data_IF_440107765366
#
_entry.id   IF_440107765366
#
_cell.length_a   1.000
_cell.length_b   1.000
_cell.length_c   1.000
_cell.angle_alpha   90.00
_cell.angle_beta   90.00
_cell.angle_gamma   90.00
#
_symmetry.space_group_name_H-M   'P 1'
#
loop_
_entity.id
_entity.type
_entity.pdbx_description
1 polymer ?
#
# COMPACT_ATOMS: atom_id res chain seq x y z
N UNK A 1 0.22 -17.50 4.61
CA UNK A 1 -1.26 -16.90 4.61
C UNK A 1 -1.27 -16.16 5.73
N UNK A 2 -2.01 -15.47 5.82
CA UNK A 2 -2.54 -14.64 6.97
C UNK A 2 -3.65 -15.16 7.64
N UNK A 3 -3.84 -14.59 8.64
CA UNK A 3 -5.15 -15.46 9.62
C UNK A 3 -5.85 -14.27 10.25
N UNK A 4 -7.30 -14.45 9.77
CA UNK A 4 -8.44 -13.13 10.05
C UNK A 4 -8.27 -12.54 11.50
N UNK A 5 -7.73 -13.11 12.35
CA UNK A 5 -7.25 -12.80 13.89
C UNK A 5 -6.40 -11.13 13.51
N UNK A 6 -5.70 -11.24 12.31
CA UNK A 6 -4.49 -9.91 12.06
C UNK A 6 -5.75 -8.56 11.93
N UNK A 7 -6.90 -8.73 10.72
CA UNK A 7 -7.78 -8.05 10.99
C UNK A 7 -9.33 -8.02 12.30
N UNK A 8 -8.88 -8.72 13.67
CA UNK A 8 -9.64 -8.06 14.45
C UNK A 8 -9.69 -6.94 15.15
N UNK A 9 -10.96 -6.31 15.58
CA UNK A 9 -10.96 -5.00 16.43
C UNK A 9 -9.74 -5.14 17.31
N UNK A 10 -9.38 -4.08 16.82
CA UNK A 10 -7.97 -3.03 18.17
C UNK A 10 -8.42 -1.48 18.66
N UNK A 11 -7.53 -1.18 19.09
CA UNK A 11 -7.45 0.16 19.47
C UNK A 11 -8.40 1.62 18.31
N UNK A 12 -8.36 1.42 16.83
CA UNK A 12 -8.35 1.76 16.19
C UNK A 12 -8.83 1.23 14.80
N UNK A 13 -10.24 0.67 14.85
CA UNK A 13 -10.38 -0.27 13.78
C UNK A 13 -10.28 -1.59 14.03
N UNK A 14 -9.24 -1.61 12.95
CA UNK A 14 -8.53 -3.37 12.27
C UNK A 14 -7.16 -2.80 13.20
N UNK A 15 -6.29 -1.76 13.72
CA UNK A 15 -5.21 -0.95 13.60
C UNK A 15 -5.17 -0.79 15.18
N UNK A 16 -3.98 -0.92 15.92
CA UNK A 16 -3.81 -0.25 17.38
C UNK A 16 -3.90 1.18 17.37
N UNK A 17 -3.42 1.89 15.82
CA UNK A 17 -3.54 3.74 15.95
C UNK A 17 -3.95 3.94 14.82
N UNK A 18 -4.45 4.76 14.64
CA UNK A 18 -4.69 5.39 13.25
C UNK A 18 -3.65 6.02 12.04
N UNK A 19 -3.68 6.22 10.93
CA UNK A 19 -2.47 6.81 10.20
C UNK A 19 -1.83 7.72 10.70
N UNK A 20 -0.57 7.64 10.61
CA UNK A 20 1.16 9.14 10.08
C UNK A 20 -0.55 10.37 10.19
N UNK A 21 0.22 11.38 10.88
CA UNK A 21 -0.42 12.86 10.83
C UNK A 21 -0.22 13.31 9.60
N UNK A 22 1.34 13.17 8.81
CA UNK A 22 1.03 13.14 7.27
C UNK A 22 1.38 12.21 6.52
N UNK A 23 0.93 12.49 4.92
CA UNK A 23 1.33 10.87 4.59
C UNK A 23 2.09 11.40 3.09
N UNK A 24 2.64 10.98 2.52
CA UNK A 24 3.86 11.06 1.24
C UNK A 24 2.85 11.19 0.38
N UNK A 25 3.17 12.03 -0.86
CA UNK A 25 2.76 12.18 -1.82
C UNK A 25 1.18 13.19 -1.99
N UNK A 26 1.21 13.81 -0.86
CA UNK A 26 -0.34 14.69 -0.66
C UNK A 26 -1.27 13.97 -0.42
N UNK A 27 -1.40 12.10 0.18
CA UNK A 27 -2.37 11.25 0.64
C UNK A 27 -3.10 11.79 1.38
N UNK A 28 -4.84 11.75 1.25
CA UNK A 28 -5.71 12.14 2.28
C UNK A 28 -5.84 11.86 3.67
N UNK A 29 -5.26 12.14 4.42
CA UNK A 29 -5.43 11.22 6.19
C UNK A 29 -6.85 11.04 6.19
N UNK A 30 -7.66 11.62 5.68
CA UNK A 30 -8.96 11.05 6.66
C UNK A 30 -9.63 10.15 5.76
N UNK A 31 -9.09 9.69 4.51
CA UNK A 31 -9.90 8.91 3.44
C UNK A 31 -8.62 7.64 3.69
N UNK A 32 -7.42 7.58 4.16
CA UNK A 32 -6.40 6.92 4.60
C UNK A 32 -7.24 6.44 5.69
N UNK A 33 -7.49 7.18 7.07
CA UNK A 33 -7.92 6.69 7.96
C UNK A 33 -8.91 5.92 7.81
N UNK A 34 -10.11 6.25 6.83
CA UNK A 34 -11.01 5.40 6.90
C UNK A 34 -10.74 3.56 6.16
N UNK A 35 -10.08 4.08 5.24
CA UNK A 35 -9.20 2.83 4.00
C UNK A 35 -8.88 1.71 5.03
N UNK A 36 -7.79 2.18 5.76
CA UNK A 36 -6.34 1.59 6.57
C UNK A 36 -7.79 0.51 7.35
N UNK A 37 -8.33 1.86 8.70
CA UNK A 37 -8.55 1.12 9.98
C UNK A 37 -10.42 0.32 9.59
N UNK A 38 -10.75 1.19 9.16
CA UNK A 38 -12.53 0.86 9.22
C UNK A 38 -13.27 0.15 7.69
N UNK A 39 -12.34 0.08 6.88
CA UNK A 39 -13.18 -0.62 5.91
C UNK A 39 -12.12 -1.62 5.12
N UNK A 40 -12.62 -2.77 4.91
CA UNK A 40 -12.41 -4.70 4.71
C UNK A 40 -12.39 -4.61 2.93
N UNK A 41 -13.69 -3.76 2.18
CA UNK A 41 -14.00 -4.29 0.73
C UNK A 41 -13.90 -2.92 0.15
N UNK A 42 -13.80 -1.76 0.52
CA UNK A 42 -13.71 -0.77 -0.55
C UNK A 42 -12.59 -0.42 -0.65
N UNK A 43 -11.88 0.48 -1.99
CA UNK A 43 -10.71 1.02 -2.40
C UNK A 43 -10.79 2.67 -2.27
N UNK A 44 -10.06 3.10 -2.23
CA UNK A 44 -9.62 4.52 -2.40
C UNK A 44 -9.96 4.84 -3.93
N UNK A 45 -10.84 5.64 -4.69
CA UNK A 45 -10.87 6.04 -5.90
C UNK A 45 -10.25 5.24 -6.83
N UNK A 46 -10.54 4.67 -7.84
CA UNK A 46 -10.03 4.69 -8.95
C UNK A 46 -9.20 5.79 -10.09
N UNK A 47 -7.69 5.75 -9.79
CA UNK A 47 -6.87 6.60 -10.41
C UNK A 47 -6.29 7.27 -9.46
N UNK A 48 -6.45 7.56 -7.92
CA UNK A 48 -6.14 8.29 -7.29
C UNK A 48 -5.12 9.01 -7.54
N UNK A 49 -4.18 7.64 -7.51
CA UNK A 49 -2.81 8.21 -7.35
C UNK A 49 -2.21 9.32 -8.65
N UNK A 50 -2.94 9.27 -9.68
CA UNK A 50 -2.46 9.69 -10.81
C UNK A 50 -2.64 11.21 -10.36
N UNK A 51 -3.20 12.06 -9.27
CA UNK A 51 -3.37 13.18 -8.76
C UNK A 51 -2.70 13.36 -7.52
N UNK A 52 -1.63 12.27 -7.17
CA UNK A 52 -0.93 12.43 -5.81
C UNK A 52 0.53 12.44 -6.62
N UNK A 53 1.54 12.83 -5.67
CA UNK A 53 3.27 12.85 -6.14
C UNK A 53 3.99 11.89 -6.62
N UNK A 54 2.82 10.67 -6.20
CA UNK A 54 3.56 8.78 -6.39
C UNK A 54 4.23 9.05 -8.25
N UNK A 55 3.55 9.00 -9.25
CA UNK A 55 4.23 9.49 -10.33
C UNK A 55 5.19 10.51 -10.63
N UNK A 56 5.11 11.54 -10.00
CA UNK A 56 6.48 12.60 -10.13
C UNK A 56 7.98 11.88 -9.65
N UNK A 57 7.35 11.30 -8.33
CA UNK A 57 8.50 10.62 -7.85
C UNK A 57 9.05 9.10 -8.55
N UNK A 58 8.02 8.28 -8.75
CA UNK A 58 8.48 7.30 -9.70
C UNK A 58 9.57 7.92 -10.86
N UNK A 59 9.04 8.98 -11.77
CA UNK A 59 9.59 9.13 -12.94
C UNK A 59 11.15 9.77 -12.39
N UNK A 60 11.13 10.50 -11.57
CA UNK A 60 12.38 11.11 -10.79
C UNK A 60 13.18 9.76 -10.03
N UNK A 61 12.63 9.20 -9.41
CA UNK A 61 13.85 7.77 -9.40
C UNK A 61 14.22 6.92 -10.67
N UNK A 62 13.42 6.87 -12.14
CA UNK A 62 13.38 6.00 -13.22
C UNK A 62 15.31 7.21 -14.01
N UNK A 63 14.46 8.69 -13.90
CA UNK A 63 15.71 9.18 -14.45
C UNK A 63 17.22 9.36 -13.50
N UNK A 64 16.79 8.91 -12.49
CA UNK A 64 18.22 8.71 -11.58
C UNK A 64 19.15 7.63 -11.78
N UNK A 65 18.50 6.56 -12.13
CA UNK A 65 18.85 5.18 -12.45
C UNK A 65 19.22 4.84 -11.17
N UNK A 66 17.92 5.33 -10.09
CA UNK A 66 17.63 5.04 -8.45
C UNK A 66 17.42 3.38 -8.91
N UNK A 67 17.32 2.90 -7.68
CA UNK A 67 16.96 1.52 -7.23
C UNK A 67 15.50 1.77 -6.95
N UNK A 68 14.48 0.78 -6.74
CA UNK A 68 12.75 0.58 -6.87
C UNK A 68 12.40 1.98 -6.06
N UNK A 69 11.26 2.40 -5.66
CA UNK A 69 10.88 3.63 -4.54
C UNK A 69 10.12 2.14 -3.83
N UNK A 70 10.17 2.52 -2.50
CA UNK A 70 9.52 2.27 -1.04
C UNK A 70 8.28 2.67 -0.63
N UNK A 71 7.69 1.64 -0.41
CA UNK A 71 6.34 2.08 0.25
C UNK A 71 5.59 1.58 1.45
N UNK A 72 5.61 2.43 2.22
CA UNK A 72 5.31 2.41 3.57
C UNK A 72 3.75 2.63 4.69
N UNK A 73 3.59 0.93 5.14
CA UNK A 73 2.56 1.35 6.02
C UNK A 73 2.16 2.98 6.42
N UNK A 74 0.98 3.23 6.06
CA UNK A 74 0.34 4.08 6.56
C UNK A 74 0.17 4.19 8.08
N UNK A 75 -0.03 3.29 8.46
CA UNK A 75 -0.35 3.56 10.19
C UNK A 75 0.97 3.58 11.06
N UNK A 76 2.03 2.27 10.92
CA UNK A 76 3.19 2.16 11.27
C UNK A 76 4.82 2.54 10.97
N UNK A 77 4.50 2.76 9.18
CA UNK A 77 5.89 3.76 9.05
C UNK A 77 6.49 2.43 9.06
N UNK A 78 5.76 0.94 8.32
CA UNK A 78 7.14 0.00 7.89
C UNK A 78 7.06 -0.38 7.00
N UNK A 79 8.05 -0.59 6.09
CA UNK A 79 8.31 -1.05 4.81
C UNK A 79 7.45 -2.44 4.37
N UNK A 80 6.38 -2.39 3.67
CA UNK A 80 4.89 -2.85 2.81
C UNK A 80 5.38 -3.22 1.56
N UNK A 81 6.15 -2.52 0.78
CA UNK A 81 6.05 -2.73 -0.93
C UNK A 81 7.63 -1.81 -1.31
N UNK A 82 8.11 -2.78 -2.39
CA UNK A 82 9.19 -1.95 -2.77
C UNK A 82 9.12 -2.40 -4.85
N UNK A 83 8.79 -1.21 -4.93
CA UNK A 83 8.70 -1.29 -6.77
C UNK A 83 9.08 -0.36 -7.65
N UNK A 84 9.39 -0.68 -8.92
CA UNK A 84 9.78 -1.68 -9.33
C UNK A 84 10.68 -2.77 -8.97
N UNK A 85 10.63 -4.21 -9.29
CA UNK A 85 11.57 -5.44 -8.93
C UNK A 85 10.98 -6.36 -10.24
N UNK A 86 12.36 -6.82 -11.07
CA UNK A 86 12.41 -7.52 -11.67
C UNK A 86 11.13 -6.86 -12.79
N UNK A 87 10.88 -5.49 -13.00
CA UNK A 87 10.57 -4.79 -14.27
C UNK A 87 10.42 -3.46 -14.14
N UNK A 88 10.51 -2.56 -15.54
CA UNK A 88 11.00 -1.84 -15.37
C UNK A 88 9.59 -0.61 -14.84
N UNK A 89 10.02 0.47 -14.51
CA UNK A 89 9.21 1.96 -13.75
C UNK A 89 8.14 1.85 -14.68
N UNK A 90 8.03 1.81 -16.33
CA UNK A 90 7.45 2.03 -17.09
C UNK A 90 6.05 1.32 -16.94
N UNK A 91 6.31 -0.45 -17.15
CA UNK A 91 5.90 -1.76 -16.90
C UNK A 91 4.82 -1.38 -15.48
N UNK A 92 5.78 -1.01 -14.83
CA UNK A 92 4.69 -0.66 -13.01
C UNK A 92 3.50 0.28 -13.06
N UNK A 93 3.94 1.37 -14.17
CA UNK A 93 3.25 2.43 -14.20
C UNK A 93 1.97 2.09 -15.12
N UNK A 94 2.50 1.26 -16.29
CA UNK A 94 0.88 0.85 -17.24
C UNK A 94 0.24 0.32 -16.79
N UNK A 95 0.85 -1.06 -15.72
CA UNK A 95 -0.12 -1.58 -14.90
C UNK A 95 -0.97 -1.06 -14.06
N UNK A 96 -0.56 -0.30 -13.20
CA UNK A 96 -1.22 0.60 -12.28
C UNK A 96 -1.85 1.01 -12.93
N UNK A 97 -1.97 1.91 -14.06
CA UNK A 97 -2.96 2.96 -15.20
C UNK A 97 -4.09 2.01 -15.49
N UNK A 98 -3.60 0.73 -15.95
CA UNK A 98 -4.67 -0.34 -16.71
C UNK A 98 -5.91 -0.45 -15.36
N UNK A 99 -5.41 -0.79 -14.19
CA UNK A 99 -6.30 -1.16 -13.29
C UNK A 99 -6.58 -0.65 -12.22
N UNK A 100 -6.54 0.95 -12.26
CA UNK A 100 -6.36 1.98 -11.11
C UNK A 100 -5.97 1.97 -10.25
N UNK A 101 -4.77 1.10 -9.53
CA UNK A 101 -4.27 1.42 -8.18
C UNK A 101 -2.78 1.00 -8.70
N UNK A 102 -1.66 1.32 -7.46
CA UNK A 102 -0.85 0.42 -7.50
C UNK A 102 -0.68 -1.20 -7.20
N UNK A 103 -0.27 -1.66 -8.59
CA UNK A 103 -0.49 -2.79 -8.86
C UNK A 103 1.17 -3.70 -8.67
N UNK A 104 1.41 -4.58 -8.04
CA UNK A 104 2.25 -5.14 -7.33
C UNK A 104 2.37 -6.38 -7.69
N UNK A 105 3.67 -7.16 -7.81
CA UNK A 105 3.99 -8.55 -7.63
C UNK A 105 4.78 -8.73 -6.54
N UNK A 106 4.77 -10.28 -6.51
CA UNK A 106 5.53 -11.48 -5.49
C UNK A 106 7.11 -10.87 -4.80
N UNK A 107 7.80 -10.18 -6.07
CA UNK A 107 8.97 -10.28 -6.17
C UNK A 107 9.09 -8.63 -5.38
N UNK A 108 7.74 -7.51 -4.92
CA UNK A 108 7.87 -6.29 -4.91
C UNK A 108 7.14 -6.51 -3.06
N UNK A 109 6.58 -7.23 -3.10
CA UNK A 109 6.34 -7.42 -1.20
C UNK A 109 7.08 -7.47 -0.34
N UNK A 110 7.08 -7.03 0.63
CA UNK A 110 7.79 -7.27 2.13
C UNK A 110 7.01 -8.63 2.90
N UNK A 111 7.49 -10.09 2.32
CA UNK A 111 6.75 -11.12 2.90
C UNK A 111 6.77 -10.94 4.28
N UNK A 112 7.84 -10.35 5.22
CA UNK A 112 7.93 -10.16 6.73
C UNK A 112 6.66 -9.62 7.42
N UNK A 113 6.21 -8.33 6.25
CA UNK A 113 5.58 -7.54 7.07
C UNK A 113 3.85 -7.58 6.28
N UNK A 114 3.64 -8.43 5.08
CA UNK A 114 2.73 -8.25 3.96
C UNK A 114 2.42 -9.78 4.53
N UNK A 115 0.54 -9.82 4.54
CA UNK A 115 -0.21 -10.74 4.34
C UNK A 115 -1.55 -11.07 3.63
N UNK A 116 -1.84 -12.37 2.94
CA UNK A 116 -2.94 -12.15 2.53
C UNK A 116 -3.56 -13.28 2.80
N UNK A 117 -4.95 -12.83 3.00
CA UNK A 117 -6.01 -13.94 3.79
C UNK A 117 -7.09 -14.41 2.85
N UNK A 118 -7.69 -15.25 3.53
CA UNK A 118 -8.21 -16.69 2.53
C UNK A 118 -9.08 -16.03 1.48
N UNK A 119 -10.02 -14.98 1.53
CA UNK A 119 -10.68 -14.38 0.49
C UNK A 119 -9.80 -13.34 -0.86
N UNK A 120 -8.48 -13.47 -0.17
CA UNK A 120 -7.23 -12.98 -0.96
C UNK A 120 -7.30 -10.95 -0.63
N UNK A 121 -7.81 -10.58 0.85
CA UNK A 121 -7.47 -9.47 1.58
C UNK A 121 -6.12 -9.51 1.65
N UNK A 122 -5.49 -7.96 0.78
CA UNK A 122 -3.93 -7.84 1.84
C UNK A 122 -3.91 -7.01 2.46
N UNK A 123 -3.25 -7.51 3.83
CA UNK A 123 -3.14 -6.78 4.86
C UNK A 123 -1.96 -6.53 5.72
N UNK A 124 -1.52 -5.65 6.34
CA UNK A 124 -0.25 -5.46 7.04
C UNK A 124 -0.40 -6.54 8.43
N UNK A 125 0.85 -6.80 8.98
CA UNK A 125 0.81 -7.58 9.94
C UNK A 125 0.48 -6.66 11.40
N UNK A 126 0.19 -5.64 11.26
CA UNK A 126 -0.32 -4.96 12.37
C UNK A 126 -1.56 -4.40 11.97
N UNK A 127 -2.90 -4.73 10.79
CA UNK A 127 -3.99 -4.89 10.86
C UNK A 127 -4.31 -3.86 9.81
N UNK A 128 -3.44 -3.15 9.29
CA UNK A 128 -3.52 -2.52 7.72
C UNK A 128 -4.50 -3.02 7.11
N UNK A 129 -5.30 -2.71 6.44
CA UNK A 129 -6.26 -2.42 4.76
C UNK A 129 -5.34 -2.30 3.86
N UNK A 130 -5.17 -2.90 3.31
CA UNK A 130 -3.64 -2.31 1.90
C UNK A 130 -4.20 -2.26 0.62
N UNK A 131 -5.31 -3.70 0.38
CA UNK A 131 -5.99 -3.52 -0.94
C UNK A 131 -6.28 -5.32 -1.21
N UNK A 132 -5.92 -5.83 -2.00
CA UNK A 132 -6.38 -7.13 -2.30
C UNK A 132 -5.50 -8.20 -3.62
N UNK A 133 -5.31 -9.22 -3.40
CA UNK A 133 -4.96 -10.06 -4.41
C UNK A 133 -5.92 -10.08 -5.48
N UNK A 134 -5.78 -9.87 -6.50
CA UNK A 134 -6.59 -10.51 -7.97
C UNK A 134 -5.75 -10.69 -9.05
N UNK A 135 -5.24 -11.96 -8.82
CA UNK A 135 -4.55 -12.69 -9.87
C UNK A 135 -4.85 -12.57 -11.78
N UNK A 136 -4.09 -12.27 -12.26
CA UNK A 136 -4.49 -13.01 -13.65
C UNK A 136 -3.11 -13.33 -14.58
N UNK A 137 -2.87 -13.47 -15.39
CA UNK A 137 -2.21 -14.34 -16.49
C UNK A 137 -1.04 -14.72 -16.15
N UNK A 138 -0.47 -13.30 -15.62
CA UNK A 138 0.86 -13.21 -14.86
C UNK A 138 1.34 -13.72 -13.90
N UNK A 139 -0.05 -14.08 -12.79
CA UNK A 139 0.64 -14.63 -11.43
C UNK A 139 -0.16 -13.88 -10.70
N UNK A 140 0.10 -13.24 -9.36
CA UNK A 140 -0.32 -13.06 -7.68
C UNK A 140 -0.57 -11.13 -8.58
N UNK A 141 -1.46 -10.63 -8.17
CA UNK A 141 -1.24 -9.16 -8.70
C UNK A 141 -1.84 -8.07 -7.11
N UNK A 142 -1.15 -7.57 -6.21
CA UNK A 142 -1.47 -6.69 -5.56
C UNK A 142 -1.71 -5.53 -6.04
N UNK A 143 -3.29 -5.46 -5.97
CA UNK A 143 -4.12 -4.14 -5.93
C UNK A 143 -4.24 -3.37 -4.73
N UNK A 144 -3.11 -2.46 -4.60
CA UNK A 144 -3.25 -1.58 -3.47
C UNK A 144 -3.46 -0.07 -3.21
N UNK A 145 -4.26 0.13 -2.14
CA UNK A 145 -4.70 1.20 -2.36
C UNK A 145 -3.50 2.23 -1.90
N UNK A 146 -3.24 3.28 -2.37
CA UNK A 146 -1.77 4.54 -2.11
C UNK A 146 -1.91 4.54 -0.93
N UNK A 147 -3.14 5.27 -0.12
CA UNK A 147 -3.43 5.72 0.71
C UNK A 147 -2.98 4.74 2.05
N UNK A 148 -2.80 3.73 1.74
CA UNK A 148 -2.57 2.56 2.78
C UNK A 148 -0.85 2.26 3.05
N UNK A 149 -0.40 2.75 1.99
CA UNK A 149 1.45 2.75 1.50
C UNK A 149 2.05 3.91 1.44
N UNK A 150 1.41 4.99 1.65
CA UNK A 150 1.83 6.37 1.72
C UNK A 150 2.68 7.21 3.22
N UNK A 151 2.82 5.79 4.46
CA UNK A 151 3.78 6.59 5.28
C UNK A 151 5.00 6.92 5.14
N UNK A 152 5.41 7.96 5.85
CA UNK A 152 6.58 8.59 6.35
C UNK A 152 7.26 7.98 7.01
N UNK A 153 8.69 7.57 7.04
CA UNK A 153 9.69 6.72 7.81
C UNK A 153 10.03 8.41 8.94
N UNK A 154 9.89 9.14 8.04
CA UNK A 154 10.69 10.50 9.27
C UNK A 154 9.41 10.76 10.35
N UNK A 155 8.17 10.86 10.66
CA UNK A 155 7.16 10.63 11.07
C UNK A 155 7.71 9.58 12.56
N UNK A 156 7.24 10.19 13.63
CA UNK A 156 7.13 9.24 14.91
C UNK A 156 5.78 7.76 14.51
N UNK A 157 6.13 7.18 14.82
CA UNK A 157 4.44 5.95 14.94
C UNK A 157 3.31 6.78 15.86
N UNK A 158 2.38 6.65 15.72
CA UNK A 158 1.69 7.26 16.07
C UNK A 158 1.09 6.83 17.51
N UNK A 159 1.07 7.47 18.61
CA UNK A 159 0.76 7.20 19.89
C UNK A 159 -0.27 6.60 20.29
N UNK A 160 -0.16 5.23 20.85
CA UNK A 160 -0.97 4.52 21.39
C UNK A 160 -2.01 5.25 22.38
#
# INVERSE_FOLDING_TARGET
AGDESLMSQKGHGTSATGVQGTLRWGCDVAVADKICNHNRRFAERSGYFLSTGLLRDLHAAEREGARPLDFFDSNSGELLFRAPVRRSFEKFVVESKKHGWPSFRDAEVNWERVRILPDGECVSIDGTHLGHNIPDSSGNRYCINLVSVAGDTAQPKPAL
#
